data_IF_386030154219
#
_entry.id   IF_386030154219
#
_cell.length_a   1.000
_cell.length_b   1.000
_cell.length_c   1.000
_cell.angle_alpha   90.00
_cell.angle_beta   90.00
_cell.angle_gamma   90.00
#
_symmetry.space_group_name_H-M   'P 1'
#
loop_
_entity.id
_entity.type
_entity.pdbx_description
1 polymer ?
#
# COMPACT_ATOMS: atom_id res chain seq x y z
N UNK A 1 -26.01 -16.72 11.58
CA UNK A 1 -24.62 -16.78 12.33
C UNK A 1 -23.87 -16.01 11.04
N UNK A 2 -23.25 -14.75 11.39
CA UNK A 2 -22.42 -13.91 10.66
C UNK A 2 -20.85 -14.31 10.81
N UNK A 3 -20.68 -15.43 9.95
CA UNK A 3 -19.29 -16.01 9.72
C UNK A 3 -18.40 -14.68 9.05
N UNK A 4 -17.37 -14.35 10.18
CA UNK A 4 -16.43 -13.29 9.66
C UNK A 4 -14.97 -14.29 8.52
N UNK A 5 -15.48 -14.16 7.74
CA UNK A 5 -14.10 -14.51 6.88
C UNK A 5 -13.13 -13.85 7.28
N UNK A 6 -12.02 -14.28 7.75
CA UNK A 6 -10.26 -13.76 7.74
C UNK A 6 -9.61 -14.58 6.62
N UNK A 7 -8.43 -13.76 6.18
CA UNK A 7 -7.50 -14.23 5.22
C UNK A 7 -6.71 -14.61 5.87
N UNK A 8 -5.54 -15.80 5.66
CA UNK A 8 -4.31 -15.69 6.00
C UNK A 8 -3.63 -14.90 5.68
N UNK A 9 -3.63 -14.18 4.23
CA UNK A 9 -3.08 -13.46 3.29
C UNK A 9 -3.77 -12.44 2.47
N UNK A 10 -3.23 -11.34 2.96
CA UNK A 10 -4.22 -10.09 2.03
C UNK A 10 -2.80 -9.21 1.30
N UNK A 11 -2.99 -9.81 0.08
CA UNK A 11 -1.98 -8.39 -0.69
C UNK A 11 -3.03 -7.76 -1.59
N UNK A 12 -2.12 -6.05 -1.51
CA UNK A 12 -2.80 -5.09 -2.55
C UNK A 12 -1.91 -4.35 -2.60
N UNK A 13 -2.04 -4.86 -4.86
CA UNK A 13 -0.87 -4.02 -5.63
C UNK A 13 -1.93 -2.81 -5.49
N UNK A 14 -1.48 -1.77 -4.66
CA UNK A 14 -2.20 -0.03 -4.56
C UNK A 14 -1.86 0.81 -5.43
N UNK A 15 -2.55 1.80 -6.01
CA UNK A 15 -2.47 2.89 -7.07
C UNK A 15 -1.31 3.86 -5.92
N UNK A 16 -0.74 4.05 -6.89
CA UNK A 16 0.49 4.85 -5.93
C UNK A 16 0.91 5.87 -6.49
N UNK A 17 0.64 6.47 -7.95
CA UNK A 17 0.63 7.46 -8.56
C UNK A 17 0.08 8.89 -8.33
N UNK A 18 0.51 9.66 -7.82
CA UNK A 18 0.38 10.83 -7.34
C UNK A 18 -0.77 11.48 -8.50
N UNK A 19 -2.08 12.22 -8.42
CA UNK A 19 -2.76 13.11 -9.35
C UNK A 19 -3.36 14.12 -8.18
N UNK A 20 -3.19 15.46 -9.07
CA UNK A 20 -3.32 16.88 -8.61
C UNK A 20 -5.30 16.87 -8.73
N UNK A 21 -5.89 16.12 -9.33
CA UNK A 21 -7.47 15.69 -9.83
C UNK A 21 -8.49 14.68 -8.91
N UNK A 22 -9.26 15.47 -9.13
CA UNK A 22 -9.75 14.41 -7.96
C UNK A 22 -11.52 13.86 -9.00
N UNK A 23 -11.26 14.22 -10.19
CA UNK A 23 -12.72 13.19 -10.78
C UNK A 23 -11.80 12.52 -11.56
N UNK A 24 -11.71 10.95 -11.33
CA UNK A 24 -11.15 10.15 -12.07
C UNK A 24 -12.41 9.05 -12.24
N UNK A 25 -12.03 8.47 -13.40
CA UNK A 25 -13.15 7.08 -13.92
C UNK A 25 -12.35 6.12 -13.63
N UNK A 26 -12.89 5.03 -13.65
CA UNK A 26 -12.52 3.61 -13.22
C UNK A 26 -11.93 3.40 -13.32
N UNK A 27 -11.07 3.17 -14.49
CA UNK A 27 -9.77 3.02 -15.10
C UNK A 27 -8.59 3.60 -14.83
N UNK A 28 -9.28 5.23 -14.07
CA UNK A 28 -7.49 6.28 -13.75
C UNK A 28 -7.15 5.52 -12.43
N UNK A 29 -8.52 5.45 -11.70
CA UNK A 29 -8.36 5.16 -10.15
C UNK A 29 -7.45 3.71 -9.88
N UNK A 30 -7.31 2.81 -10.69
CA UNK A 30 -6.95 1.68 -10.83
C UNK A 30 -5.21 2.12 -10.88
N UNK A 31 -4.62 3.34 -11.17
CA UNK A 31 -3.42 4.18 -11.31
C UNK A 31 -3.42 4.95 -10.31
N UNK A 32 -4.02 5.56 -10.09
CA UNK A 32 -4.25 6.86 -9.61
C UNK A 32 -5.20 7.35 -7.95
N UNK A 33 -4.46 7.53 -6.38
CA UNK A 33 -5.04 7.22 -5.65
C UNK A 33 -5.27 9.17 -4.72
N UNK A 34 -5.76 9.78 -5.01
CA UNK A 34 -5.49 11.14 -4.68
C UNK A 34 -5.30 11.41 -3.24
N UNK A 35 -4.06 11.85 -3.02
CA UNK A 35 -3.71 11.63 -1.36
C UNK A 35 -3.54 10.13 -0.77
N UNK A 36 -3.84 9.46 -1.45
CA UNK A 36 -3.39 8.04 -0.83
C UNK A 36 -4.91 7.82 -0.06
N UNK A 37 -5.53 8.10 -0.20
CA UNK A 37 -7.28 8.21 0.38
C UNK A 37 -7.57 6.65 0.20
N UNK A 38 -7.17 5.64 -0.50
CA UNK A 38 -7.53 4.27 -0.32
C UNK A 38 -6.50 3.31 0.36
N UNK A 39 -5.11 3.90 0.20
CA UNK A 39 -4.12 3.36 1.14
C UNK A 39 -4.43 4.02 2.92
N UNK A 40 -4.90 5.23 3.22
CA UNK A 40 -5.43 4.98 4.45
C UNK A 40 -6.21 4.46 4.97
N UNK A 41 -7.44 3.87 4.21
CA UNK A 41 -8.65 3.31 4.44
C UNK A 41 -8.05 1.55 4.68
N UNK A 42 -7.19 1.39 3.92
CA UNK A 42 -6.14 0.01 4.30
C UNK A 42 -5.68 0.36 5.44
N UNK A 43 -4.64 1.29 5.40
CA UNK A 43 -3.69 1.16 6.52
C UNK A 43 -4.52 1.03 8.00
N UNK A 44 -6.02 1.56 7.96
CA UNK A 44 -6.47 2.13 9.01
C UNK A 44 -7.64 0.26 9.34
N UNK A 45 -7.88 -0.40 8.96
CA UNK A 45 -8.30 -1.29 9.29
C UNK A 45 -8.16 -2.77 8.82
N UNK A 46 -7.21 -3.43 7.65
CA UNK A 46 -6.36 -5.06 7.23
C UNK A 46 -6.45 -5.31 7.93
N UNK A 47 -5.90 -4.92 9.73
CA UNK A 47 -6.07 -6.15 10.24
C UNK A 47 -7.24 -6.45 11.25
N UNK A 48 -8.86 -5.71 10.68
CA UNK A 48 -9.70 -6.22 11.46
C UNK A 48 -10.26 -7.40 10.24
N UNK A 49 -9.58 -7.95 8.88
CA UNK A 49 -9.89 -9.06 7.89
C UNK A 49 -8.38 -10.39 7.88
N UNK A 50 -7.69 -9.84 8.78
CA UNK A 50 -6.74 -10.92 8.49
C UNK A 50 -6.74 -11.83 10.07
N UNK A 51 -6.41 -13.30 9.68
CA UNK A 51 -6.23 -14.34 10.63
C UNK A 51 -5.61 -13.87 12.03
N UNK A 52 -5.28 -14.19 12.82
CA UNK A 52 -3.95 -14.42 14.36
C UNK A 52 -2.58 -14.06 13.73
N UNK A 53 -2.43 -15.21 13.02
CA UNK A 53 -1.53 -15.59 12.28
C UNK A 53 -1.07 -15.19 10.93
N UNK A 54 -1.66 -14.25 10.23
CA UNK A 54 -2.51 -13.61 9.25
C UNK A 54 -1.41 -12.58 8.33
N UNK A 55 -1.64 -12.34 7.60
CA UNK A 55 -0.50 -10.97 7.02
C UNK A 55 -0.94 -10.56 6.33
N UNK A 56 -1.03 -9.04 6.41
CA UNK A 56 -1.13 -7.86 5.11
C UNK A 56 0.08 -7.78 4.15
N UNK A 57 0.00 -7.21 3.24
CA UNK A 57 0.87 -6.70 2.25
C UNK A 57 0.40 -5.61 1.80
N UNK A 58 0.88 -4.76 1.12
CA UNK A 58 0.92 -3.71 0.21
C UNK A 58 2.15 -3.21 -0.87
N UNK A 59 1.53 -3.70 -2.05
CA UNK A 59 2.74 -2.77 -3.38
C UNK A 59 2.02 -1.46 -3.35
N UNK A 60 3.89 -0.80 -3.32
CA UNK A 60 3.90 0.46 -3.62
C UNK A 60 5.24 0.79 -4.56
N UNK A 61 5.70 2.06 -5.12
CA UNK A 61 6.59 2.37 -6.06
C UNK A 61 7.40 3.35 -5.52
N UNK A 62 8.05 3.36 -4.45
CA UNK A 62 8.99 4.29 -4.18
C UNK A 62 9.85 5.24 -4.94
N UNK A 63 10.27 4.85 -6.41
CA UNK A 63 10.13 5.89 -7.49
C UNK A 63 9.13 6.64 -7.67
N UNK A 64 7.78 6.35 -7.83
CA UNK A 64 7.04 7.03 -8.98
C UNK A 64 6.00 7.44 -7.34
N UNK A 65 5.73 6.97 -6.44
CA UNK A 65 4.69 7.74 -5.30
C UNK A 65 5.49 8.31 -4.33
N UNK A 66 4.94 9.23 -3.30
CA UNK A 66 5.24 9.73 -2.45
C UNK A 66 5.45 9.40 -0.91
N UNK A 67 6.52 9.02 -1.15
CA UNK A 67 7.39 8.54 0.63
C UNK A 67 6.74 8.94 1.74
N UNK A 68 6.97 10.19 1.27
CA UNK A 68 6.71 11.36 2.44
C UNK A 68 5.25 11.44 2.85
N UNK A 69 4.58 11.31 2.07
CA UNK A 69 3.21 10.72 2.23
C UNK A 69 2.59 10.20 2.87
N UNK A 70 3.19 8.59 2.19
CA UNK A 70 2.89 7.07 2.95
C UNK A 70 3.54 7.06 4.27
N UNK A 71 4.56 7.60 4.54
CA UNK A 71 4.92 7.43 5.94
C UNK A 71 4.19 8.54 6.55
N UNK A 72 3.49 9.52 6.25
CA UNK A 72 2.68 10.07 6.90
C UNK A 72 1.28 9.76 7.52
N UNK A 73 0.81 8.52 6.57
CA UNK A 73 -0.36 8.09 6.95
C UNK A 73 -0.29 6.71 7.86
N UNK A 74 1.46 5.91 7.54
CA UNK A 74 1.77 4.72 8.52
C UNK A 74 1.90 5.11 10.28
N UNK A 75 2.05 6.67 10.10
CA UNK A 75 2.40 6.86 11.09
C UNK A 75 0.89 7.73 12.04
N UNK A 76 -0.32 7.87 10.91
CA UNK A 76 -1.19 8.52 11.38
C UNK A 76 -2.17 7.21 12.07
N UNK A 77 -1.99 6.18 11.45
CA UNK A 77 -2.51 4.73 11.50
C UNK A 77 -1.73 3.87 12.55
N UNK A 78 -0.65 4.14 13.03
CA UNK A 78 -0.10 3.21 13.57
C UNK A 78 0.76 1.77 13.13
N UNK A 79 1.33 1.66 12.05
CA UNK A 79 1.25 0.96 10.69
C UNK A 79 2.86 0.89 10.86
N UNK A 80 4.08 0.25 10.89
CA UNK A 80 5.02 0.17 10.13
C UNK A 80 5.22 -0.82 9.24
N UNK A 81 5.54 -0.24 7.46
CA UNK A 81 6.13 -1.01 6.56
C UNK A 81 7.36 -2.11 6.87
N UNK A 82 7.37 -3.06 6.52
CA UNK A 82 8.57 -3.69 6.52
C UNK A 82 9.14 -4.33 5.18
N UNK A 83 10.03 -3.77 4.54
CA UNK A 83 10.39 -4.20 2.72
C UNK A 83 10.31 -5.76 3.09
N UNK A 84 9.70 -6.46 2.43
CA UNK A 84 10.12 -7.95 2.32
C UNK A 84 10.45 -8.22 0.53
N UNK A 85 10.24 -7.47 -0.52
CA UNK A 85 11.04 -7.92 -1.56
C UNK A 85 10.92 -5.85 -2.39
N UNK A 86 11.83 -6.27 -3.41
CA UNK A 86 12.14 -5.14 -4.53
C UNK A 86 11.90 -5.76 -5.41
N UNK A 87 11.30 -5.32 -6.85
CA UNK A 87 11.85 -5.56 -7.98
C UNK A 87 12.56 -4.06 -8.53
N UNK A 88 13.50 -4.20 -9.39
CA UNK A 88 13.63 -3.08 -10.36
C UNK A 88 13.46 -3.19 -11.71
N UNK A 89 12.41 -2.65 -12.10
CA UNK A 89 12.62 -2.58 -14.07
C UNK A 89 13.45 -1.18 -14.44
N UNK A 90 14.44 -1.93 -15.15
CA UNK A 90 14.93 -0.79 -16.30
C UNK A 90 14.74 -0.52 -17.23
N UNK A 91 14.90 0.72 -17.90
CA UNK A 91 13.76 1.54 -18.75
C UNK A 91 14.46 0.77 -20.05
N UNK A 92 14.06 1.54 -21.68
CA UNK A 92 14.44 1.03 -23.02
C UNK A 92 16.80 1.09 -22.66
N UNK A 93 16.81 1.86 -21.97
CA UNK A 93 18.12 2.07 -22.04
C UNK A 93 19.14 1.71 -21.04
N UNK A 94 18.24 0.57 -20.28
CA UNK A 94 19.22 -0.73 -19.23
C UNK A 94 19.26 0.44 -17.75
N UNK A 95 18.62 1.35 -17.83
CA UNK A 95 18.78 2.58 -16.17
C UNK A 95 17.83 1.58 -15.40
N UNK A 96 18.00 1.45 -14.06
CA UNK A 96 16.65 1.26 -13.28
C UNK A 96 15.94 2.87 -13.24
N UNK A 97 14.71 2.84 -13.38
CA UNK A 97 13.52 4.20 -13.85
C UNK A 97 12.80 4.10 -12.77
N UNK A 98 12.34 2.28 -12.09
CA UNK A 98 11.08 2.21 -11.39
C UNK A 98 11.67 1.08 -10.63
N UNK A 99 11.12 1.25 -9.38
CA UNK A 99 11.15 0.15 -8.46
C UNK A 99 9.85 -0.18 -7.98
N UNK A 100 9.23 -1.90 -7.58
CA UNK A 100 8.04 -2.16 -6.78
C UNK A 100 8.20 -2.57 -5.70
N UNK A 101 7.71 -2.62 -4.45
CA UNK A 101 8.07 -2.78 -3.14
C UNK A 101 7.20 -3.67 -2.85
N UNK A 102 7.00 -4.60 -2.03
CA UNK A 102 6.62 -5.78 -1.43
C UNK A 102 6.77 -4.78 -0.46
N UNK A 103 5.82 -4.32 0.45
CA UNK A 103 5.95 -4.50 2.24
C UNK A 103 4.79 -4.90 2.99
N UNK A 104 5.14 -5.91 4.07
CA UNK A 104 4.36 -6.15 5.15
C UNK A 104 4.10 -5.48 6.21
N UNK A 105 2.84 -5.29 6.16
CA UNK A 105 2.37 -4.03 7.50
C UNK A 105 1.95 -4.75 8.15
N UNK A 106 2.70 -4.16 9.57
CA UNK A 106 2.62 -4.37 10.70
C UNK A 106 1.95 -3.21 11.99
N UNK A 107 1.13 -3.70 12.54
CA UNK A 107 0.48 -2.83 13.61
C UNK A 107 1.39 -2.18 14.84
N UNK A 108 1.64 -1.05 15.16
CA UNK A 108 2.68 -0.59 16.19
C UNK A 108 1.95 -0.62 17.55
N UNK A 109 1.99 -1.06 18.62
CA UNK A 109 1.35 -0.94 20.00
C UNK A 109 1.94 0.50 20.11
N UNK A 110 0.36 0.83 20.87
CA UNK A 110 0.94 2.44 21.37
C UNK A 110 1.25 1.89 22.59
N UNK A 111 1.86 2.57 23.47
CA UNK A 111 2.11 2.23 25.10
C UNK A 111 1.43 2.96 25.46
#
# INVERSE_FOLDING_TARGET
MNVKIKFDKIFWNAPFIKADRNNMDLLERSVFDPNYRSIEKYLSGFDRYVEEDGRAFLGFSSSSGDNGMLERLCLRNHVSLKLVEESRLKDGDGHDDFALELYELLRVQVN
#
